data_IF_681173092379
#
_entry.id   IF_681173092379
#
_cell.length_a   1.000
_cell.length_b   1.000
_cell.length_c   1.000
_cell.angle_alpha   90.00
_cell.angle_beta   90.00
_cell.angle_gamma   90.00
#
_symmetry.space_group_name_H-M   'P 1'
#
loop_
_entity.id
_entity.type
_entity.pdbx_description
1 polymer ?
#
# COMPACT_ATOMS: atom_id res chain seq x y z
N UNK A 1 -24.26 8.77 18.01
CA UNK A 1 -24.65 8.03 16.75
C UNK A 1 -22.85 7.38 16.42
N UNK A 2 -22.52 6.77 16.61
CA UNK A 2 -20.83 6.28 16.05
C UNK A 2 -21.53 6.37 13.78
N UNK A 3 -20.23 7.29 13.66
CA UNK A 3 -20.63 7.28 11.93
C UNK A 3 -19.86 6.11 11.41
N UNK A 4 -20.61 5.01 11.42
CA UNK A 4 -19.71 3.76 10.82
C UNK A 4 -19.53 3.15 9.13
N UNK A 5 -19.07 4.76 8.66
CA UNK A 5 -18.48 4.52 7.16
C UNK A 5 -17.51 5.66 7.15
N UNK A 6 -16.48 5.63 7.88
CA UNK A 6 -15.06 6.52 7.24
C UNK A 6 -14.35 5.37 6.48
N UNK A 7 -13.88 6.08 5.82
CA UNK A 7 -12.50 5.46 4.70
C UNK A 7 -11.49 5.61 5.34
N UNK A 8 -10.31 5.16 5.25
CA UNK A 8 -9.11 5.28 5.46
C UNK A 8 -8.39 6.79 5.17
N UNK A 9 -8.97 6.97 3.98
CA UNK A 9 -8.71 8.75 3.20
C UNK A 9 -9.55 9.70 3.49
N UNK A 10 -11.03 9.31 4.28
CA UNK A 10 -11.73 10.20 5.63
C UNK A 10 -10.84 10.41 6.72
N UNK A 11 -10.62 9.04 7.47
CA UNK A 11 -9.87 9.44 8.47
C UNK A 11 -8.59 10.60 8.62
N UNK A 12 -8.04 10.10 7.38
CA UNK A 12 -6.56 10.95 7.56
C UNK A 12 -6.83 12.07 7.08
N UNK A 13 -8.08 12.43 6.20
CA UNK A 13 -8.13 14.33 5.87
C UNK A 13 -8.66 14.83 6.66
N UNK A 14 -9.90 14.25 7.76
CA UNK A 14 -10.27 14.49 9.05
C UNK A 14 -8.94 14.92 10.11
N UNK A 15 -8.24 14.03 10.38
CA UNK A 15 -7.15 14.40 10.84
C UNK A 15 -6.12 15.09 10.53
N UNK A 16 -5.70 15.34 9.46
CA UNK A 16 -5.39 16.56 8.77
C UNK A 16 -5.23 18.18 8.98
N UNK A 17 -7.07 17.85 9.12
CA UNK A 17 -7.91 19.19 8.96
C UNK A 17 -7.35 19.14 10.93
N UNK A 18 -7.87 18.24 11.49
CA UNK A 18 -7.70 18.97 13.09
C UNK A 18 -6.59 19.18 14.12
N UNK A 19 -5.29 18.22 13.26
CA UNK A 19 -3.97 18.47 13.35
C UNK A 19 -2.92 18.74 12.90
N UNK A 20 -3.26 19.48 11.71
CA UNK A 20 -2.46 19.99 10.67
C UNK A 20 -0.76 19.71 11.16
N UNK A 21 -0.36 20.41 12.32
CA UNK A 21 0.95 20.55 12.33
C UNK A 21 1.85 19.38 13.56
N UNK A 22 1.11 18.21 13.62
CA UNK A 22 0.79 17.12 14.32
C UNK A 22 2.15 15.99 13.47
N UNK A 23 3.07 15.89 13.97
CA UNK A 23 3.68 14.64 13.39
C UNK A 23 3.50 13.15 12.91
N UNK A 24 3.16 12.74 11.58
CA UNK A 24 2.09 11.46 11.00
C UNK A 24 3.51 11.03 10.67
N UNK A 25 4.47 10.96 10.20
CA UNK A 25 5.62 9.61 9.67
C UNK A 25 6.60 10.19 10.75
N UNK A 26 7.74 9.26 11.39
CA UNK A 26 8.69 10.00 11.99
C UNK A 26 9.84 8.28 11.76
N UNK A 27 10.59 8.85 10.66
CA UNK A 27 11.57 8.32 10.65
C UNK A 27 13.06 8.68 10.82
N UNK A 28 14.61 8.16 10.88
CA UNK A 28 15.82 8.97 10.83
C UNK A 28 16.31 9.68 9.50
N UNK A 29 16.31 11.09 9.80
CA UNK A 29 16.03 12.07 9.02
C UNK A 29 14.99 11.82 8.06
N UNK A 30 14.02 11.45 8.59
CA UNK A 30 12.62 11.99 7.54
C UNK A 30 11.68 12.13 8.56
N UNK A 31 10.80 13.50 9.06
CA UNK A 31 9.96 13.47 9.60
C UNK A 31 8.72 14.53 8.40
N UNK A 32 7.62 14.18 8.53
CA UNK A 32 6.39 14.88 7.86
C UNK A 32 5.13 14.89 9.17
N UNK A 33 4.68 15.81 9.25
CA UNK A 33 3.43 16.54 9.65
C UNK A 33 2.38 15.91 9.05
N UNK A 34 0.77 15.99 9.61
CA UNK A 34 -0.69 15.00 8.75
C UNK A 34 -1.09 16.03 7.55
N UNK A 35 -0.40 17.38 7.75
CA UNK A 35 -0.88 18.14 6.42
C UNK A 35 -0.18 17.70 5.39
N UNK A 36 1.47 17.56 5.51
CA UNK A 36 2.34 17.10 4.46
C UNK A 36 1.64 15.37 4.12
N UNK A 37 1.67 14.85 5.30
CA UNK A 37 0.91 13.56 5.07
C UNK A 37 -0.38 13.13 4.01
N UNK A 38 -1.42 14.05 4.05
CA UNK A 38 -2.56 13.84 3.15
C UNK A 38 -2.04 14.75 1.57
N UNK A 39 -1.41 15.80 1.64
CA UNK A 39 -1.46 16.45 0.70
C UNK A 39 -0.21 15.25 -0.39
N UNK A 40 0.88 14.71 -0.05
CA UNK A 40 1.59 13.58 -0.40
C UNK A 40 0.86 12.25 -0.79
N UNK A 41 -0.21 11.96 0.49
CA UNK A 41 -1.06 10.89 0.10
C UNK A 41 -2.03 10.86 -1.24
N UNK A 42 -2.81 12.46 -1.55
CA UNK A 42 -3.72 12.66 -2.70
C UNK A 42 -2.79 12.79 -3.59
N UNK A 43 -1.89 13.80 -4.04
CA UNK A 43 -0.90 13.64 -5.04
C UNK A 43 -0.42 11.99 -5.46
N UNK A 44 -0.25 11.62 -4.76
CA UNK A 44 0.43 10.12 -5.36
C UNK A 44 -0.74 9.06 -5.66
N UNK A 45 -2.22 9.48 -4.93
CA UNK A 45 -3.37 8.57 -5.06
C UNK A 45 -3.32 8.97 -6.80
N UNK A 46 -3.35 10.54 -6.61
CA UNK A 46 -3.50 10.72 -8.22
C UNK A 46 -2.63 10.27 -9.61
N UNK A 47 -1.17 10.47 -9.21
CA UNK A 47 -0.18 9.46 -9.66
C UNK A 47 -0.52 8.25 -10.38
N UNK A 48 -1.08 7.51 -9.23
CA UNK A 48 -0.97 6.00 -9.16
C UNK A 48 -2.48 5.78 -10.38
N UNK A 49 -3.85 6.78 -10.27
CA UNK A 49 -4.96 6.83 -10.93
C UNK A 49 -4.41 7.02 -12.60
N UNK A 50 -3.55 8.38 -12.55
CA UNK A 50 -2.48 8.56 -13.74
C UNK A 50 -1.98 7.63 -14.58
N UNK A 51 -1.22 6.50 -13.97
CA UNK A 51 -0.70 5.25 -13.84
C UNK A 51 -1.94 4.27 -14.80
N UNK A 52 -3.00 4.39 -14.91
CA UNK A 52 -4.08 3.11 -14.57
C UNK A 52 -4.44 2.62 -13.73
N UNK A 53 -4.17 2.29 -11.93
CA UNK A 53 -4.45 2.10 -11.49
C UNK A 53 -5.93 2.08 -11.06
N UNK A 54 -6.76 1.28 -10.93
CA UNK A 54 -8.26 1.44 -10.78
C UNK A 54 -8.16 0.60 -9.05
N UNK A 55 -9.97 1.30 -8.76
CA UNK A 55 -10.52 0.44 -7.79
C UNK A 55 -10.38 -1.14 -7.89
N UNK A 56 -10.35 -1.49 -6.86
CA UNK A 56 -10.12 -3.29 -6.44
C UNK A 56 -8.72 -3.66 -7.38
N UNK A 57 -7.90 -3.12 -8.09
CA UNK A 57 -6.76 -3.60 -8.35
C UNK A 57 -6.07 -4.07 -7.15
N UNK A 58 -5.21 -5.08 -7.11
CA UNK A 58 -4.18 -6.15 -6.24
C UNK A 58 -2.85 -5.09 -6.58
N UNK A 59 -2.54 -4.40 -5.63
CA UNK A 59 -1.10 -4.13 -5.94
C UNK A 59 -0.31 -4.77 -5.04
N UNK A 60 0.95 -5.29 -5.14
CA UNK A 60 1.70 -5.64 -4.47
C UNK A 60 2.75 -4.63 -3.91
N UNK A 61 3.03 -4.45 -2.40
CA UNK A 61 4.03 -3.94 -1.98
C UNK A 61 5.49 -4.20 -1.62
N UNK A 62 6.66 -4.14 -2.61
CA UNK A 62 7.58 -4.41 -1.81
C UNK A 62 8.86 -3.51 -1.63
N UNK A 63 8.02 -2.50 -0.39
CA UNK A 63 8.86 -1.20 -0.08
C UNK A 63 9.38 -1.41 1.32
N UNK A 64 9.70 -2.74 2.10
CA UNK A 64 9.73 -2.88 3.74
C UNK A 64 9.21 -1.75 4.44
N UNK A 65 9.30 -1.51 5.97
CA UNK A 65 8.99 -0.94 6.81
C UNK A 65 9.09 0.45 6.77
N UNK A 66 8.83 1.63 5.95
CA UNK A 66 9.40 2.96 5.83
C UNK A 66 8.11 3.78 5.42
N UNK A 67 8.90 4.98 5.19
CA UNK A 67 7.28 6.26 5.15
C UNK A 67 7.18 5.46 3.51
N UNK A 68 7.80 5.24 2.56
CA UNK A 68 7.22 5.00 1.38
C UNK A 68 5.90 4.00 1.27
N UNK A 69 6.50 3.03 2.48
CA UNK A 69 5.15 1.87 2.42
C UNK A 69 3.94 2.89 3.23
N UNK A 70 3.59 3.76 4.05
CA UNK A 70 2.50 4.13 4.95
C UNK A 70 2.27 5.10 3.43
N UNK A 71 2.88 5.85 3.05
CA UNK A 71 2.35 6.31 1.61
C UNK A 71 1.61 5.92 0.47
N UNK A 72 2.47 4.59 -0.03
CA UNK A 72 2.02 3.67 -0.72
C UNK A 72 0.62 3.41 -0.30
N UNK A 73 0.09 2.72 1.03
CA UNK A 73 -0.82 1.84 1.42
C UNK A 73 -2.16 3.43 1.76
N UNK A 74 -1.23 4.49 1.88
CA UNK A 74 -2.67 5.64 1.97
C UNK A 74 -3.14 6.02 0.68
N UNK A 75 -2.46 6.05 -0.30
CA UNK A 75 -2.57 6.84 -1.36
C UNK A 75 -3.08 5.55 -2.39
N UNK A 76 -3.59 4.39 -2.10
CA UNK A 76 -3.67 3.17 -2.97
C UNK A 76 -5.46 3.07 -2.11
N UNK A 77 -5.57 3.28 -0.86
CA UNK A 77 -6.76 3.25 0.25
C UNK A 77 -7.89 4.05 -0.60
N UNK A 78 -6.71 5.59 -1.19
CA UNK A 78 -7.64 6.50 -1.30
C UNK A 78 -8.35 6.80 -2.87
N UNK A 79 -7.84 5.78 -3.25
CA UNK A 79 -8.02 5.37 -4.88
C UNK A 79 -8.95 4.35 -5.18
N UNK A 80 -9.55 3.60 -4.26
CA UNK A 80 -10.21 2.29 -4.34
C UNK A 80 -9.28 0.86 -4.12
N UNK A 81 -7.88 1.16 -4.35
CA UNK A 81 -7.18 -0.08 -5.09
C UNK A 81 -6.60 -1.01 -3.46
N UNK A 82 -6.40 -2.34 -3.71
CA UNK A 82 -6.05 -3.03 -2.47
C UNK A 82 -4.50 -3.25 -2.49
N UNK A 83 -3.80 -2.34 -1.16
CA UNK A 83 -2.60 -3.06 -1.17
C UNK A 83 -1.97 -4.23 -0.66
N UNK A 84 -1.32 -5.16 -1.36
CA UNK A 84 -0.68 -6.27 -0.66
C UNK A 84 0.67 -6.22 -0.30
N UNK A 85 0.87 -6.33 1.02
CA UNK A 85 2.38 -5.91 1.33
C UNK A 85 2.77 -7.12 1.55
N UNK A 86 4.02 -6.94 0.64
CA UNK A 86 4.98 -8.68 0.40
C UNK A 86 6.39 -8.23 1.72
N UNK A 87 6.70 -9.52 1.75
CA UNK A 87 7.69 -9.95 2.83
C UNK A 87 8.79 -10.02 2.41
N UNK A 88 10.07 -8.62 2.62
CA UNK A 88 11.24 -8.10 2.08
C UNK A 88 12.17 -9.66 2.46
N UNK A 89 11.73 -10.27 3.20
CA UNK A 89 12.65 -11.57 4.12
C UNK A 89 12.30 -12.37 2.93
N UNK A 90 11.53 -12.92 2.49
CA UNK A 90 11.16 -13.73 1.28
C UNK A 90 12.17 -13.84 0.35
N UNK A 91 12.54 -15.33 0.11
CA UNK A 91 13.55 -15.70 -0.93
C UNK A 91 12.54 -15.26 -2.65
N UNK A 92 13.46 -14.97 -3.51
CA UNK A 92 12.51 -13.91 -4.73
C UNK A 92 11.85 -15.35 -5.43
N UNK A 93 11.86 -16.22 -5.33
CA UNK A 93 10.63 -17.36 -5.75
C UNK A 93 9.79 -17.20 -5.28
N UNK A 94 9.77 -17.03 -3.51
CA UNK A 94 8.25 -16.74 -3.01
C UNK A 94 7.94 -15.26 -3.38
N UNK A 95 8.80 -14.01 -3.53
CA UNK A 95 8.21 -13.12 -3.87
C UNK A 95 7.48 -13.33 -5.75
N UNK A 96 7.75 -13.89 -6.24
CA UNK A 96 7.49 -14.01 -7.56
C UNK A 96 6.14 -14.89 -7.69
N UNK A 97 6.04 -15.98 -7.17
CA UNK A 97 4.99 -16.67 -6.60
C UNK A 97 3.71 -15.58 -6.33
N UNK A 98 4.19 -15.41 -5.06
CA UNK A 98 3.13 -14.24 -4.81
C UNK A 98 2.74 -13.09 -5.79
N UNK A 99 3.70 -12.31 -6.11
CA UNK A 99 3.41 -11.12 -7.25
C UNK A 99 1.83 -12.60 -8.54
N UNK A 100 2.64 -13.25 -9.14
CA UNK A 100 1.99 -14.46 -9.83
C UNK A 100 0.71 -14.62 -9.69
N UNK A 101 0.62 -14.63 -8.73
CA UNK A 101 -0.87 -14.96 -7.28
C UNK A 101 -1.66 -14.08 -7.73
N UNK A 102 -1.40 -12.68 -7.49
CA UNK A 102 -2.30 -12.09 -7.36
C UNK A 102 -2.87 -11.40 -8.60
N UNK A 103 -2.27 -11.79 -9.74
CA UNK A 103 -2.44 -10.83 -11.33
C UNK A 103 -2.59 -9.86 -10.94
N UNK A 104 -1.54 -9.13 -10.46
CA UNK A 104 -1.21 -7.80 -10.56
C UNK A 104 -0.71 -7.67 -11.63
N UNK A 105 -0.95 -6.11 -12.55
CA UNK A 105 -0.65 -5.29 -13.12
C UNK A 105 0.61 -4.38 -13.02
N UNK A 106 0.65 -4.13 -11.75
CA UNK A 106 1.31 -2.97 -11.24
C UNK A 106 1.84 -3.55 -10.04
N UNK A 107 3.15 -2.94 -9.77
CA UNK A 107 3.98 -3.32 -8.28
C UNK A 107 4.36 -1.96 -7.68
N UNK A 108 4.52 -1.73 -6.81
CA UNK A 108 5.02 -1.23 -6.09
C UNK A 108 6.31 -1.61 -5.07
N UNK A 109 7.65 -1.01 -5.70
CA UNK A 109 8.78 -1.36 -5.04
C UNK A 109 9.54 -0.21 -4.81
N UNK A 110 10.76 -0.16 -3.06
CA UNK A 110 11.53 0.18 -3.25
C UNK A 110 12.67 0.22 -3.45
N UNK A 111 13.52 1.56 -3.59
CA UNK A 111 14.43 1.51 -4.59
C UNK A 111 15.81 0.12 -4.46
N UNK A 112 15.54 -0.37 -3.41
CA UNK A 112 16.37 -1.06 -2.37
C UNK A 112 16.03 -2.79 -3.06
N UNK A 113 14.99 -2.77 -3.25
CA UNK A 113 14.50 -3.98 -3.55
C UNK A 113 14.27 -4.17 -5.46
N UNK A 114 14.45 -3.06 -6.07
CA UNK A 114 14.41 -2.92 -7.25
C UNK A 114 15.59 -4.03 -8.17
N UNK A 115 16.52 -3.77 -7.70
CA UNK A 115 17.87 -4.61 -8.43
C UNK A 115 17.09 -6.43 -8.18
N UNK A 116 16.38 -6.51 -7.15
CA UNK A 116 16.09 -8.13 -6.83
C UNK A 116 15.17 -8.53 -7.63
N UNK A 117 13.90 -7.76 -8.18
CA UNK A 117 12.99 -7.67 -8.96
C UNK A 117 13.48 -8.10 -10.22
N UNK A 118 14.50 -7.09 -10.66
CA UNK A 118 14.91 -7.30 -11.87
C UNK A 118 16.04 -8.54 -12.43
N UNK A 119 16.80 -9.28 -11.51
CA UNK A 119 17.30 -10.04 -11.31
C UNK A 119 17.00 -11.74 -11.10
N UNK A 120 15.89 -11.61 -9.98
CA UNK A 120 15.40 -13.04 -9.84
C UNK A 120 13.93 -12.94 -9.31
N UNK A 121 13.23 -11.50 -9.26
CA UNK A 121 11.68 -12.18 -8.93
C UNK A 121 11.06 -11.71 -10.09
N UNK A 122 11.64 -11.48 -11.33
CA UNK A 122 11.02 -10.94 -12.83
C UNK A 122 9.41 -11.42 -12.86
N UNK A 123 8.79 -11.44 -13.55
CA UNK A 123 7.41 -11.54 -13.60
C UNK A 123 6.76 -10.59 -14.97
N UNK A 124 6.41 -11.46 -16.32
CA UNK A 124 5.81 -11.12 -17.01
C UNK A 124 4.91 -10.72 -17.20
N UNK A 125 4.17 -10.89 -15.89
CA UNK A 125 2.46 -10.15 -15.82
C UNK A 125 2.75 -8.78 -15.64
N UNK A 126 3.44 -8.00 -14.65
CA UNK A 126 3.79 -7.01 -14.12
C UNK A 126 3.84 -6.52 -15.61
N UNK A 127 2.96 -5.41 -15.56
CA UNK A 127 3.14 -4.44 -16.86
C UNK A 127 4.18 -2.94 -16.11
N UNK A 128 3.67 -2.40 -14.70
CA UNK A 128 4.35 -1.24 -14.70
C UNK A 128 4.65 -1.20 -12.99
N UNK A 129 6.33 -1.21 -13.26
CA UNK A 129 6.67 -1.39 -11.92
C UNK A 129 6.92 0.17 -11.26
N UNK A 130 6.42 0.61 -9.98
CA UNK A 130 6.62 2.23 -9.95
C UNK A 130 7.78 1.66 -8.52
N UNK A 131 8.91 2.69 -8.70
CA UNK A 131 10.19 2.71 -7.89
C UNK A 131 9.52 4.06 -6.84
N UNK A 132 9.46 3.48 -5.73
CA UNK A 132 9.32 3.92 -4.51
C UNK A 132 10.82 4.57 -3.64
N UNK A 133 11.13 5.57 -4.24
CA UNK A 133 12.98 5.97 -3.71
C UNK A 133 12.60 6.24 -2.10
N UNK A 134 13.63 5.80 -1.96
CA UNK A 134 14.00 5.45 -0.29
C UNK A 134 14.54 7.50 0.53
N UNK A 135 14.17 8.10 1.34
CA UNK A 135 14.44 9.20 2.25
C UNK A 135 15.92 8.69 2.88
N UNK A 136 16.66 9.32 1.82
CA UNK A 136 17.98 9.89 2.84
C UNK A 136 18.26 10.90 1.84
N UNK A 137 18.09 10.91 0.20
CA UNK A 137 18.39 11.86 -0.23
C UNK A 137 17.66 12.34 -1.43
N UNK A 138 16.64 11.58 -2.10
CA UNK A 138 16.00 12.10 -3.37
C UNK A 138 14.69 12.44 -3.15
N UNK A 139 14.06 13.87 -3.64
CA UNK A 139 13.02 14.47 -4.36
C UNK A 139 12.29 13.63 -5.17
N UNK A 140 12.83 12.86 -5.67
CA UNK A 140 12.31 12.12 -6.62
C UNK A 140 11.19 11.64 -7.40
N UNK A 141 10.40 10.74 -6.35
CA UNK A 141 8.97 10.53 -6.28
C UNK A 141 8.42 11.65 -6.01
N UNK A 142 8.57 12.08 -4.52
CA UNK A 142 7.95 13.11 -3.83
C UNK A 142 7.56 14.64 -4.34
N UNK A 143 8.93 15.01 -5.54
CA UNK A 143 9.02 15.92 -6.43
C UNK A 143 8.29 15.96 -7.21
N UNK A 144 8.46 14.51 -7.94
CA UNK A 144 7.93 14.47 -8.98
C UNK A 144 6.22 14.14 -8.96
N UNK A 145 5.79 13.83 -7.42
CA UNK A 145 4.21 13.58 -7.46
C UNK A 145 3.42 15.37 -7.10
N UNK A 146 4.47 16.58 -6.14
CA UNK A 146 3.96 17.90 -6.44
C UNK A 146 3.15 18.77 -7.74
N UNK A 147 3.91 17.66 -8.64
CA UNK A 147 2.81 18.39 -10.02
C UNK A 147 1.58 17.94 -9.94
N UNK A 148 0.72 17.10 -9.21
CA UNK A 148 -0.28 16.62 -9.17
C UNK A 148 -1.00 17.24 -8.11
N UNK A 149 -2.32 17.38 -8.56
CA UNK A 149 -3.31 18.37 -7.59
C UNK A 149 -3.26 17.66 -6.23
N UNK A 150 -3.21 18.33 -4.94
CA UNK A 150 -3.66 17.94 -3.50
C UNK A 150 -4.70 17.83 -3.64
N UNK A 151 -6.31 16.91 -4.45
CA UNK A 151 -7.15 17.36 -4.43
C UNK A 151 -7.46 15.20 -3.87
N UNK A 152 -8.34 14.85 -2.91
CA UNK A 152 -8.13 13.80 -2.21
C UNK A 152 -9.47 12.99 -3.44
N UNK A 153 -8.95 11.84 -4.33
CA UNK A 153 -10.08 11.05 -4.91
C UNK A 153 -11.34 11.18 -4.23
N UNK A 154 -12.42 11.01 -5.34
CA UNK A 154 -14.11 10.21 -4.40
C UNK A 154 -14.16 9.20 -4.02
N UNK A 155 -13.34 8.09 -4.72
CA UNK A 155 -12.96 6.64 -4.43
C UNK A 155 -12.38 6.27 -3.58
N UNK A 156 -12.76 6.31 -2.27
CA UNK A 156 -11.44 5.17 -1.20
C UNK A 156 -12.45 4.43 -0.22
N UNK A 157 -12.14 3.40 0.17
CA UNK A 157 -12.18 2.43 0.36
C UNK A 157 -12.54 2.21 2.35
N UNK A 158 -13.42 1.09 2.31
CA UNK A 158 -13.67 0.77 3.71
C UNK A 158 -12.15 -0.10 4.15
N UNK A 159 -12.03 0.28 5.75
CA UNK A 159 -11.29 -0.84 6.25
C UNK A 159 -11.47 -1.98 6.14
N UNK A 160 -12.82 -2.52 5.81
CA UNK A 160 -12.59 -4.11 5.72
C UNK A 160 -11.54 -5.07 5.00
N UNK A 161 -10.97 -4.14 3.61
CA UNK A 161 -10.35 -4.70 2.58
C UNK A 161 -8.69 -4.39 2.99
N UNK A 162 -8.13 -3.82 3.76
CA UNK A 162 -6.91 -3.64 4.16
C UNK A 162 -6.45 -4.79 4.92
N UNK A 163 -7.43 -5.65 5.28
CA UNK A 163 -7.53 -6.68 6.51
C UNK A 163 -7.58 -7.79 5.25
N UNK A 164 -7.77 -8.01 4.75
CA UNK A 164 -8.48 -9.32 3.42
C UNK A 164 -7.06 -9.51 3.09
N UNK A 165 -5.87 -8.50 2.62
CA UNK A 165 -4.96 -8.70 1.63
C UNK A 165 -3.97 -9.47 2.49
N UNK A 166 -3.44 -9.11 3.45
CA UNK A 166 -2.67 -9.95 4.60
C UNK A 166 -3.00 -10.86 4.74
N UNK A 167 -4.20 -11.43 5.35
CA UNK A 167 -4.69 -12.70 5.50
C UNK A 167 -4.56 -13.93 4.13
N UNK A 168 -4.80 -13.54 3.08
CA UNK A 168 -4.95 -14.29 1.75
C UNK A 168 -3.37 -14.90 1.51
N UNK A 169 -2.47 -14.10 1.55
CA UNK A 169 -1.15 -14.80 1.15
C UNK A 169 -0.47 -15.70 2.36
N UNK A 170 -0.77 -14.84 3.59
CA UNK A 170 -0.14 -15.74 4.57
C UNK A 170 -0.74 -16.98 5.02
N UNK A 171 -2.40 -17.01 4.62
CA UNK A 171 -3.19 -18.05 4.66
C UNK A 171 -2.90 -19.26 4.37
N UNK A 172 -2.10 -18.85 2.71
CA UNK A 172 -2.29 -20.19 1.49
C UNK A 172 -0.85 -20.66 2.19
N UNK A 173 -0.08 -20.12 2.74
CA UNK A 173 1.70 -20.45 3.20
C UNK A 173 1.41 -21.01 4.61
N UNK A 174 0.84 -21.01 5.28
CA UNK A 174 0.45 -21.48 6.60
C UNK A 174 -0.19 -22.93 6.03
N UNK A 175 0.52 -24.05 7.43
CA UNK A 175 0.30 -25.64 7.22
C UNK A 175 -1.24 -25.95 7.84
N UNK A 176 -1.80 -26.61 7.06
CA UNK A 176 -3.91 -26.98 6.82
C UNK A 176 -4.44 -26.94 8.18
N UNK A 177 -3.31 -27.54 9.55
CA UNK A 177 -3.67 -27.39 10.99
C UNK A 177 -3.67 -26.28 11.30
N UNK A 178 -3.23 -25.37 10.85
CA UNK A 178 -3.19 -23.74 11.23
C UNK A 178 -4.72 -22.79 10.67
N UNK A 179 -5.06 -23.37 9.53
CA UNK A 179 -5.80 -23.02 8.75
C UNK A 179 -7.12 -23.70 9.40
N UNK A 180 -7.10 -25.13 9.79
CA UNK A 180 -8.43 -25.57 10.13
C UNK A 180 -9.10 -24.88 11.54
N UNK A 181 -7.50 -24.85 12.58
CA UNK A 181 -8.12 -24.37 13.92
C UNK A 181 -8.35 -22.82 14.05
N UNK A 182 -7.78 -21.86 13.18
CA UNK A 182 -8.44 -20.32 13.28
C UNK A 182 -10.40 -20.09 12.63
N UNK A 183 -10.68 -21.44 11.60
CA UNK A 183 -11.88 -21.36 10.97
C UNK A 183 -12.78 -21.94 12.71
N UNK A 184 -12.77 -22.47 13.46
CA UNK A 184 -13.19 -23.00 14.40
C UNK A 184 -13.24 -21.89 15.62
N UNK A 185 -12.10 -20.89 15.67
CA UNK A 185 -11.91 -19.78 16.34
C UNK A 185 -12.35 -18.76 16.00
N UNK A 186 -12.31 -18.10 14.55
CA UNK A 186 -12.86 -16.87 14.67
C UNK A 186 -14.19 -16.76 13.70
N UNK A 187 -14.91 -17.88 12.94
CA UNK A 187 -16.39 -17.64 12.03
C UNK A 187 -17.13 -18.19 12.52
N UNK A 188 -17.84 -17.45 13.07
CA UNK A 188 -19.31 -17.23 13.50
C UNK A 188 -20.53 -16.95 12.09
N UNK A 189 -19.66 -15.66 11.74
CA UNK A 189 -19.91 -14.77 10.74
C UNK A 189 -20.08 -14.74 9.18
N UNK A 190 -19.79 -15.83 8.81
CA UNK A 190 -19.46 -15.91 7.38
C UNK A 190 -20.20 -16.80 6.70
N UNK A 191 -21.64 -17.13 6.47
CA UNK A 191 -22.57 -18.23 5.57
C UNK A 191 -22.92 -17.11 4.37
#
# INVERSE_FOLDING_TARGET
>A
MIQIASTLGNALRSYAQFHPDQEALVSPGFRIRYREYEERTNQFARYLSGQGVKKGDRVPLLTGTNASFALSLMALAKIGAVAVPLNHYWKPEMIRWAIDDLEADFLLVGDQFYPLIQTEAETGKIRHTIVCEQNKVSPGLLRALQKYPDTSPVESVALPLFWTGIHVIWWRLLPSTFQRLHRSVYNPFWV
#
